data_IF_613821546665
#
_entry.id   IF_613821546665
#
_cell.length_a   1.000
_cell.length_b   1.000
_cell.length_c   1.000
_cell.angle_alpha   90.00
_cell.angle_beta   90.00
_cell.angle_gamma   90.00
#
_symmetry.space_group_name_H-M   'P 1'
#
loop_
_entity.id
_entity.type
_entity.pdbx_description
1 polymer ?
#
# COMPACT_ATOMS: atom_id res chain seq x y z
N UNK A 1 -28.88 0.32 12.86
CA UNK A 1 -28.78 0.95 11.68
C UNK A 1 -27.29 1.72 12.84
N UNK A 2 -26.57 1.96 11.90
CA UNK A 2 -25.20 2.67 12.74
C UNK A 2 -24.61 3.94 11.94
N UNK A 3 -25.45 5.32 12.70
CA UNK A 3 -26.33 6.05 11.62
C UNK A 3 -24.41 7.16 11.76
N UNK A 4 -23.28 6.90 11.79
CA UNK A 4 -22.29 7.69 11.51
C UNK A 4 -20.98 6.86 11.04
N UNK A 5 -21.58 6.24 9.88
CA UNK A 5 -20.27 5.87 8.61
C UNK A 5 -20.15 7.30 8.18
N UNK A 6 -20.02 8.37 8.06
CA UNK A 6 -19.42 9.93 7.32
C UNK A 6 -18.12 8.81 6.91
N UNK A 7 -18.47 7.85 5.84
CA UNK A 7 -16.86 7.11 4.96
C UNK A 7 -16.65 8.66 4.16
N UNK A 8 -15.65 8.93 4.70
CA UNK A 8 -14.73 9.97 3.90
C UNK A 8 -14.00 9.23 3.17
N UNK A 9 -13.57 8.77 2.03
CA UNK A 9 -12.16 7.77 1.49
C UNK A 9 -10.95 9.02 1.72
N UNK A 10 -10.66 8.51 2.12
CA UNK A 10 -9.29 9.47 2.31
C UNK A 10 -8.56 8.22 1.80
N UNK A 11 -7.38 8.89 0.85
CA UNK A 11 -6.35 7.94 0.33
C UNK A 11 -5.77 7.62 1.40
N UNK A 12 -5.15 6.69 0.54
CA UNK A 12 -3.39 6.00 0.79
C UNK A 12 -2.52 6.54 0.66
N UNK A 13 -1.22 6.89 1.82
CA UNK A 13 -0.39 7.42 2.26
C UNK A 13 0.09 7.38 0.65
N UNK A 14 0.98 8.40 0.35
CA UNK A 14 1.77 8.23 -1.30
C UNK A 14 3.30 7.83 -1.31
N UNK A 15 3.80 7.26 -2.13
CA UNK A 15 5.30 6.81 -1.25
C UNK A 15 6.44 8.36 -2.13
N UNK A 16 5.76 9.02 -2.46
CA UNK A 16 6.47 10.15 -3.12
C UNK A 16 6.21 11.61 -2.80
N UNK A 17 6.74 12.54 -2.33
CA UNK A 17 6.26 14.33 -2.47
C UNK A 17 5.31 14.25 -3.42
N UNK A 18 4.26 14.89 -2.94
CA UNK A 18 3.67 16.00 -4.02
C UNK A 18 3.98 17.00 -4.99
N UNK A 19 4.97 17.69 -4.15
CA UNK A 19 5.41 19.36 -5.01
C UNK A 19 6.74 18.57 -5.75
N UNK A 20 7.68 17.96 -5.05
CA UNK A 20 9.05 17.62 -6.00
C UNK A 20 9.30 15.90 -6.40
N UNK A 21 8.04 15.28 -6.22
CA UNK A 21 8.27 13.62 -7.06
C UNK A 21 9.31 13.45 -6.48
N UNK A 22 10.10 13.29 -5.60
CA UNK A 22 11.37 12.55 -5.07
C UNK A 22 10.55 11.62 -4.45
N UNK A 23 10.45 10.31 -4.67
CA UNK A 23 10.46 9.34 -3.53
C UNK A 23 10.43 9.24 -1.71
N UNK A 24 9.64 9.23 -1.14
CA UNK A 24 10.50 9.02 0.23
C UNK A 24 11.15 7.61 0.78
N UNK A 25 12.37 8.43 1.47
CA UNK A 25 13.32 7.23 2.11
C UNK A 25 12.71 6.56 3.55
N UNK A 26 13.35 5.69 3.07
CA UNK A 26 12.80 4.55 4.63
C UNK A 26 13.15 5.66 5.74
N UNK A 27 11.80 5.41 6.91
CA UNK A 27 12.81 6.91 7.97
C UNK A 27 12.21 7.65 8.08
N UNK A 28 11.84 8.09 6.65
CA UNK A 28 12.15 9.95 6.27
C UNK A 28 10.91 10.56 7.00
N UNK A 29 11.26 12.16 7.54
CA UNK A 29 9.27 12.32 8.44
C UNK A 29 9.19 13.24 6.89
N UNK A 30 7.54 13.19 7.03
CA UNK A 30 6.85 14.25 5.87
C UNK A 30 6.11 14.66 6.70
N UNK A 31 5.04 15.99 6.10
CA UNK A 31 3.71 16.05 6.35
C UNK A 31 2.79 15.43 5.22
N UNK A 32 1.50 15.33 6.15
CA UNK A 32 0.43 14.97 5.26
C UNK A 32 -0.91 15.58 5.82
N UNK A 33 -1.10 16.38 4.39
CA UNK A 33 -1.87 17.60 4.39
C UNK A 33 -3.49 17.02 3.79
N UNK A 34 -4.48 17.60 4.35
CA UNK A 34 -6.19 17.14 3.87
C UNK A 34 -6.46 18.43 3.33
N UNK A 35 -7.08 18.91 2.22
CA UNK A 35 -7.89 19.39 1.63
C UNK A 35 -9.08 19.32 1.50
N UNK A 36 -9.70 19.99 1.75
CA UNK A 36 -11.68 19.95 0.83
C UNK A 36 -11.73 20.41 -0.43
N UNK A 37 -12.63 19.22 -0.84
CA UNK A 37 -12.39 19.09 -2.18
C UNK A 37 -13.52 18.14 -2.76
N UNK A 38 -14.50 18.91 -2.99
CA UNK A 38 -15.99 19.00 -3.00
C UNK A 38 -16.90 18.30 -1.84
N UNK A 39 -17.32 16.87 -2.03
CA UNK A 39 -18.07 16.61 -1.12
C UNK A 39 -16.46 15.30 -0.27
N UNK A 40 -15.72 15.63 -0.26
CA UNK A 40 -14.40 14.71 0.28
C UNK A 40 -13.17 15.41 0.74
N UNK A 41 -12.04 14.52 0.84
CA UNK A 41 -10.78 15.14 1.02
C UNK A 41 -9.67 15.09 0.00
N UNK A 42 -8.80 15.85 -0.78
CA UNK A 42 -7.89 15.45 -1.18
C UNK A 42 -6.49 15.66 -0.19
N UNK A 43 -6.16 14.65 -0.25
CA UNK A 43 -4.54 13.97 0.13
C UNK A 43 -3.36 14.80 -0.34
N UNK A 44 -2.49 15.50 0.17
CA UNK A 44 -0.96 15.72 -0.19
C UNK A 44 -0.18 14.90 0.86
N UNK A 45 1.00 14.58 0.40
CA UNK A 45 2.07 14.34 0.98
C UNK A 45 2.95 14.95 0.80
N UNK A 46 3.75 15.38 1.19
CA UNK A 46 5.06 16.56 1.32
C UNK A 46 6.43 16.64 2.21
N UNK A 47 7.32 16.63 1.22
CA UNK A 47 8.60 16.26 2.39
C UNK A 47 9.05 17.66 3.23
N UNK A 48 10.08 17.03 4.17
CA UNK A 48 10.19 18.70 5.00
C UNK A 48 10.61 19.96 4.15
N UNK A 49 11.08 19.75 3.03
CA UNK A 49 11.33 21.12 2.03
C UNK A 49 10.12 21.20 1.39
N UNK A 50 9.47 20.63 1.35
CA UNK A 50 8.87 21.11 0.46
C UNK A 50 6.92 22.03 1.48
N UNK A 51 7.52 21.30 2.84
CA UNK A 51 6.09 21.83 3.53
C UNK A 51 7.14 22.85 3.97
N UNK A 52 8.11 23.65 4.17
CA UNK A 52 8.96 25.05 4.68
C UNK A 52 9.04 25.77 3.47
N UNK A 53 8.88 25.73 2.59
CA UNK A 53 8.36 26.47 1.02
C UNK A 53 7.18 26.53 0.59
N UNK A 54 6.22 25.86 1.54
CA UNK A 54 4.23 25.91 0.80
C UNK A 54 4.03 27.57 1.07
N UNK A 55 2.98 27.51 0.05
CA UNK A 55 2.54 28.64 0.08
C UNK A 55 1.40 28.70 1.33
N UNK A 56 1.43 29.65 2.72
CA UNK A 56 0.94 29.57 3.66
C UNK A 56 -0.42 29.92 3.71
N UNK A 57 -0.59 30.86 2.58
CA UNK A 57 -2.28 31.01 2.37
C UNK A 57 -3.09 29.89 1.90
N UNK A 58 -2.93 29.16 1.40
CA UNK A 58 -3.49 27.66 1.30
C UNK A 58 -3.95 26.90 2.07
N UNK A 59 -4.77 27.64 2.91
CA UNK A 59 -4.48 26.20 4.48
C UNK A 59 -5.46 24.81 4.05
N UNK A 60 -4.54 24.10 4.79
CA UNK A 60 -5.63 22.43 4.51
C UNK A 60 -6.63 22.49 6.00
N UNK A 61 -7.38 21.88 5.57
CA UNK A 61 -8.16 21.20 6.73
C UNK A 61 -7.59 20.55 8.23
N UNK A 62 -6.80 20.08 7.69
CA UNK A 62 -5.90 18.88 8.63
C UNK A 62 -4.46 18.96 8.29
N UNK A 63 -3.55 18.81 8.98
CA UNK A 63 -1.98 18.53 8.60
C UNK A 63 -1.46 17.87 9.72
N UNK A 64 -0.66 16.77 9.93
CA UNK A 64 0.45 16.36 11.07
C UNK A 64 1.57 15.64 9.76
N UNK A 65 2.42 15.13 11.03
CA UNK A 65 4.13 14.99 10.41
C UNK A 65 4.25 13.59 10.79
N UNK A 66 4.15 12.97 10.36
CA UNK A 66 4.80 11.31 9.96
C UNK A 66 6.10 10.94 9.37
N UNK A 67 6.70 9.87 9.58
CA UNK A 67 7.82 8.68 9.60
C UNK A 67 7.04 8.12 8.54
N UNK A 68 7.66 7.63 7.15
CA UNK A 68 7.57 7.00 6.20
C UNK A 68 8.09 5.73 6.51
N UNK A 69 7.71 4.72 6.69
CA UNK A 69 7.92 2.94 6.52
C UNK A 69 7.11 2.76 5.03
N UNK A 70 8.47 1.92 4.38
CA UNK A 70 7.97 1.03 3.33
C UNK A 70 6.88 -0.14 3.30
N UNK A 71 6.05 -0.37 2.21
CA UNK A 71 5.04 -1.52 2.23
C UNK A 71 5.86 -2.34 2.94
N UNK A 72 5.66 -3.76 3.43
CA UNK A 72 6.64 -4.68 3.78
C UNK A 72 6.60 -5.52 2.55
N UNK A 73 7.84 -6.52 1.95
CA UNK A 73 7.87 -7.20 0.74
C UNK A 73 7.03 -8.32 0.92
N UNK A 74 6.31 -7.85 -0.57
CA UNK A 74 5.23 -9.14 -0.65
C UNK A 74 5.60 -10.33 -0.13
N UNK A 75 5.47 -11.22 0.83
CA UNK A 75 5.19 -12.23 1.39
C UNK A 75 5.93 -13.39 0.36
N UNK A 76 6.81 -14.47 -0.33
CA UNK A 76 6.93 -15.15 -1.17
C UNK A 76 5.68 -16.14 -0.99
N UNK A 77 5.57 -16.48 -2.45
CA UNK A 77 3.68 -17.37 -2.55
C UNK A 77 4.47 -18.39 -1.69
N UNK A 78 2.79 -19.25 -0.92
CA UNK A 78 3.26 -20.37 0.03
C UNK A 78 3.18 -21.02 -0.59
N UNK A 79 3.43 -21.61 -2.12
CA UNK A 79 2.79 -22.47 -3.27
C UNK A 79 3.91 -22.43 -4.43
N UNK A 80 4.71 -23.18 -4.29
CA UNK A 80 5.59 -23.17 -5.74
C UNK A 80 4.30 -23.04 -6.83
N UNK A 81 4.42 -22.47 -8.28
CA UNK A 81 4.01 -22.52 -9.88
C UNK A 81 4.19 -23.64 -10.33
N UNK A 82 3.83 -25.02 -9.53
CA UNK A 82 3.80 -26.26 -9.99
C UNK A 82 2.18 -26.20 -10.47
N UNK A 83 2.25 -26.48 -12.02
CA UNK A 83 0.72 -26.77 -12.77
C UNK A 83 0.30 -28.22 -11.88
N UNK A 84 -0.72 -28.28 -11.78
CA UNK A 84 -1.52 -29.69 -10.96
C UNK A 84 -0.74 -30.40 -11.99
N UNK A 85 -0.24 -30.45 -13.20
CA UNK A 85 -0.12 -31.48 -13.97
C UNK A 85 1.51 -31.80 -13.78
N UNK A 86 2.42 -30.86 -13.46
CA UNK A 86 3.32 -31.41 -13.57
C UNK A 86 4.02 -31.92 -11.91
N UNK A 87 2.83 -31.41 -10.94
CA UNK A 87 2.79 -32.29 -9.61
C UNK A 87 2.27 -33.47 -9.76
N UNK A 88 1.21 -33.64 -10.75
CA UNK A 88 0.89 -35.42 -11.21
C UNK A 88 1.43 -36.01 -11.86
N UNK A 89 2.71 -35.22 -12.76
CA UNK A 89 3.68 -35.88 -13.21
C UNK A 89 4.68 -36.33 -12.63
N UNK A 90 4.84 -35.70 -11.88
CA UNK A 90 6.24 -35.65 -10.73
C UNK A 90 5.29 -37.18 -9.47
N UNK A 91 4.28 -37.13 -8.88
CA UNK A 91 3.84 -38.34 -8.02
C UNK A 91 3.60 -39.15 -9.11
N UNK A 92 3.07 -39.39 -10.37
CA UNK A 92 3.06 -41.10 -11.12
C UNK A 92 4.48 -41.10 -10.93
N UNK A 93 5.49 -40.52 -11.22
CA UNK A 93 6.90 -40.94 -11.58
C UNK A 93 7.84 -41.44 -10.09
N UNK A 94 7.39 -40.66 -9.10
CA UNK A 94 7.67 -41.21 -7.79
C UNK A 94 7.13 -42.50 -6.75
N UNK A 95 6.00 -43.24 -7.88
CA UNK A 95 4.98 -44.58 -7.41
C UNK A 95 4.62 -44.89 -5.79
N UNK A 96 4.20 -43.47 -5.22
CA UNK A 96 4.65 -43.39 -4.06
C UNK A 96 2.96 -44.22 -3.58
N UNK A 97 2.16 -44.12 -4.38
CA UNK A 97 0.97 -45.00 -4.50
C UNK A 97 0.00 -45.59 -5.20
N UNK A 98 -0.47 -46.78 -5.77
CA UNK A 98 -0.82 -47.51 -6.82
C UNK A 98 -2.29 -47.36 -6.84
N UNK A 99 -3.55 -46.49 -6.04
CA UNK A 99 -4.78 -46.81 -6.03
C UNK A 99 -5.03 -45.31 -5.75
N UNK A 100 -4.31 -44.50 -5.68
CA UNK A 100 -5.20 -43.28 -6.07
C UNK A 100 -3.62 -41.71 -5.16
N UNK A 101 -4.18 -40.80 -5.97
CA UNK A 101 -3.04 -39.56 -6.13
C UNK A 101 -3.77 -38.37 -5.74
N UNK A 102 -3.89 -37.21 -4.66
CA UNK A 102 -4.33 -36.41 -5.17
C UNK A 102 -3.05 -35.25 -4.83
N UNK A 103 -3.84 -34.30 -5.33
CA UNK A 103 -3.13 -32.54 -6.09
C UNK A 103 -3.75 -31.88 -5.65
N UNK A 104 -3.03 -30.58 -4.66
CA UNK A 104 -3.79 -29.49 -3.77
C UNK A 104 -3.63 -28.45 -4.42
#
# INVERSE_FOLDING_TARGET
>A
MNPLAADWPIKHRADACTVTNRPFEPGEQFYTLLYRAGNGYRREDLSEEAWSTRNENIRPFSFWKTRYEPPPPTPPEPLAKESAEELLRRLLAENRQPNACYVL
#
